data_IF_221693017187
#
_entry.id   IF_221693017187
#
_cell.length_a   1.000
_cell.length_b   1.000
_cell.length_c   1.000
_cell.angle_alpha   90.00
_cell.angle_beta   90.00
_cell.angle_gamma   90.00
#
_symmetry.space_group_name_H-M   'P 1'
#
loop_
_entity.id
_entity.type
_entity.pdbx_description
1 polymer ?
#
# COMPACT_ATOMS: atom_id res chain seq x y z
N UNK A 1 -13.33 -6.43 -63.28
CA UNK A 1 -12.40 -6.02 -62.55
C UNK A 1 -12.57 -4.56 -62.02
N UNK A 2 -12.69 -4.09 -60.60
CA UNK A 2 -13.32 -2.73 -60.15
C UNK A 2 -12.52 -3.07 -58.94
N UNK A 3 -11.55 -2.23 -58.82
CA UNK A 3 -10.61 -2.15 -57.80
C UNK A 3 -10.22 -0.41 -57.53
N UNK A 4 -10.96 0.14 -57.52
CA UNK A 4 -10.30 2.02 -57.65
C UNK A 4 -11.17 3.06 -56.64
N UNK A 5 -11.47 2.77 -55.33
CA UNK A 5 -12.14 4.64 -54.76
C UNK A 5 -12.17 3.88 -53.57
N UNK A 6 -11.40 3.32 -52.78
CA UNK A 6 -11.68 2.77 -51.24
C UNK A 6 -10.76 3.82 -50.24
N UNK A 7 -9.99 5.23 -50.54
CA UNK A 7 -9.19 5.39 -49.73
C UNK A 7 -9.57 6.92 -49.32
N UNK A 8 -10.81 7.53 -48.94
CA UNK A 8 -11.19 8.81 -48.77
C UNK A 8 -12.71 8.19 -47.82
N UNK A 9 -12.99 7.15 -46.79
CA UNK A 9 -13.87 7.40 -45.76
C UNK A 9 -13.19 6.20 -44.84
N UNK A 10 -12.48 6.83 -43.60
CA UNK A 10 -12.27 6.40 -42.68
C UNK A 10 -11.76 7.55 -41.37
N UNK A 11 -12.60 8.02 -41.38
CA UNK A 11 -12.98 9.18 -40.80
C UNK A 11 -14.88 10.21 -39.99
N UNK A 12 -14.79 9.21 -38.53
CA UNK A 12 -15.98 9.39 -37.92
C UNK A 12 -16.19 8.23 -37.82
N UNK A 13 -16.65 7.40 -36.74
CA UNK A 13 -17.47 6.93 -35.79
C UNK A 13 -16.53 6.23 -34.66
N UNK A 14 -16.24 6.74 -33.42
CA UNK A 14 -15.90 5.78 -32.51
C UNK A 14 -16.55 6.64 -31.34
N UNK A 15 -17.55 7.26 -31.45
CA UNK A 15 -17.97 8.20 -29.87
C UNK A 15 -18.34 7.40 -29.11
N UNK A 16 -18.40 7.80 -27.55
CA UNK A 16 -19.09 7.71 -26.19
C UNK A 16 -18.30 6.37 -25.35
N UNK A 17 -17.38 7.18 -25.04
CA UNK A 17 -16.88 6.60 -23.71
C UNK A 17 -17.27 7.78 -22.32
N UNK A 18 -18.56 6.76 -22.19
CA UNK A 18 -18.61 7.34 -20.40
C UNK A 18 -18.37 8.64 -19.85
N UNK A 19 -20.17 9.72 -20.02
CA UNK A 19 -19.98 10.29 -18.94
C UNK A 19 -20.72 8.82 -17.42
N UNK A 20 -19.87 9.65 -16.85
CA UNK A 20 -20.64 9.20 -15.64
C UNK A 20 -19.81 10.23 -14.59
N UNK A 21 -20.43 11.55 -14.45
CA UNK A 21 -20.66 12.12 -13.49
C UNK A 21 -21.23 11.92 -12.11
N UNK A 22 -20.23 11.29 -11.27
CA UNK A 22 -21.58 11.13 -9.85
C UNK A 22 -20.97 12.07 -8.51
N UNK A 23 -22.48 12.70 -7.92
CA UNK A 23 -22.25 14.06 -7.28
C UNK A 23 -21.89 13.26 -5.60
N UNK A 24 -20.86 13.64 -5.15
CA UNK A 24 -20.95 13.55 -3.47
C UNK A 24 -19.66 14.41 -2.63
N UNK A 25 -20.85 15.77 -2.65
CA UNK A 25 -20.42 15.47 -1.05
C UNK A 25 -18.44 16.53 -0.72
N UNK A 26 -18.65 17.74 -0.47
CA UNK A 26 -18.04 18.52 0.48
C UNK A 26 -17.33 18.23 1.59
N UNK A 27 -16.44 19.13 2.07
CA UNK A 27 -15.38 19.34 3.02
C UNK A 27 -14.43 17.65 3.88
N UNK A 28 -13.22 18.70 4.10
CA UNK A 28 -12.00 19.74 4.25
C UNK A 28 -11.06 19.50 3.80
N UNK A 29 -10.31 20.22 3.51
CA UNK A 29 -8.78 20.66 4.08
C UNK A 29 -7.60 19.47 3.84
N UNK A 30 -6.48 19.13 3.43
CA UNK A 30 -5.09 19.15 3.65
C UNK A 30 -4.12 19.85 2.37
N UNK A 31 -3.87 20.82 2.15
CA UNK A 31 -2.75 21.16 1.08
C UNK A 31 -1.07 21.27 2.05
N UNK A 32 -0.63 20.24 1.78
CA UNK A 32 0.87 20.02 2.34
C UNK A 32 1.58 20.99 1.21
N UNK A 33 2.51 22.07 2.06
CA UNK A 33 3.33 22.62 2.16
C UNK A 33 4.28 22.73 0.32
N UNK A 34 4.28 23.81 0.05
CA UNK A 34 5.32 24.22 -0.87
C UNK A 34 6.52 24.62 -0.82
N UNK A 35 7.60 24.06 -1.43
CA UNK A 35 9.18 24.58 -1.12
C UNK A 35 9.34 25.57 -1.86
N UNK A 36 9.87 26.97 -1.27
CA UNK A 36 9.86 28.30 -2.31
C UNK A 36 10.56 28.44 -3.39
N UNK A 37 9.87 28.80 -4.39
CA UNK A 37 10.89 29.43 -5.44
C UNK A 37 9.64 30.82 -6.03
N UNK A 38 10.26 31.60 -5.83
CA UNK A 38 9.19 32.97 -5.94
C UNK A 38 8.61 32.99 -7.38
N UNK A 39 7.48 33.19 -7.21
CA UNK A 39 6.39 33.61 -8.06
C UNK A 39 5.85 34.31 -7.51
N UNK A 40 5.43 35.59 -7.51
CA UNK A 40 4.33 36.51 -6.97
C UNK A 40 2.74 35.90 -7.62
N UNK A 41 1.95 35.41 -7.25
CA UNK A 41 0.69 35.31 -8.13
C UNK A 41 0.11 36.49 -7.38
N UNK A 42 0.02 37.87 -8.28
CA UNK A 42 -1.20 38.48 -7.95
C UNK A 42 -2.63 37.76 -8.00
N UNK A 43 -3.29 38.13 -7.05
CA UNK A 43 -4.87 37.72 -7.41
C UNK A 43 -5.39 38.95 -8.61
N UNK A 44 -6.25 38.32 -9.70
CA UNK A 44 -6.53 39.11 -10.53
C UNK A 44 -7.59 37.85 -10.90
N UNK A 45 -9.01 38.20 -10.60
CA UNK A 45 -10.39 37.19 -11.02
C UNK A 45 -10.19 37.72 -12.26
N UNK A 46 -10.27 36.38 -13.02
CA UNK A 46 -10.43 35.98 -13.82
C UNK A 46 -10.29 34.58 -14.37
N UNK A 47 -11.80 34.02 -14.35
CA UNK A 47 -12.39 32.97 -15.50
C UNK A 47 -11.00 31.64 -15.85
N UNK A 48 -10.92 30.75 -15.83
CA UNK A 48 -10.44 29.41 -16.22
C UNK A 48 -9.33 29.42 -16.88
N UNK A 49 -8.07 29.67 -16.29
CA UNK A 49 -6.89 29.73 -17.28
C UNK A 49 -6.39 28.79 -16.67
N UNK A 50 -6.64 27.25 -17.67
CA UNK A 50 -5.92 25.92 -17.86
C UNK A 50 -3.99 26.31 -18.29
N UNK A 51 -3.60 26.41 -17.40
CA UNK A 51 -1.51 26.50 -17.65
C UNK A 51 -1.99 25.03 -18.30
N UNK A 52 -1.77 24.85 -19.54
CA UNK A 52 -0.79 23.78 -20.16
C UNK A 52 0.58 24.07 -20.24
N UNK A 53 1.34 23.08 -19.04
CA UNK A 53 2.84 23.63 -19.11
C UNK A 53 3.25 22.40 -20.49
N UNK A 54 3.32 22.40 -21.82
CA UNK A 54 3.85 21.59 -22.67
C UNK A 54 4.90 21.67 -22.69
N UNK A 55 5.63 20.35 -22.17
CA UNK A 55 7.02 19.96 -22.04
C UNK A 55 7.63 19.50 -20.55
N UNK A 56 6.93 19.42 -19.60
CA UNK A 56 7.68 19.00 -18.43
C UNK A 56 7.10 17.50 -18.80
N UNK A 57 8.24 16.34 -18.83
CA UNK A 57 8.29 15.15 -18.34
C UNK A 57 7.72 15.42 -17.01
N UNK A 58 6.54 15.06 -16.42
CA UNK A 58 6.49 14.63 -15.20
C UNK A 58 6.90 13.33 -14.80
N UNK A 59 7.99 13.15 -13.85
CA UNK A 59 8.22 11.73 -13.79
C UNK A 59 7.04 10.88 -13.18
N UNK A 60 6.69 10.06 -13.70
CA UNK A 60 5.69 9.42 -13.29
C UNK A 60 6.19 8.45 -12.13
N UNK A 61 6.19 8.62 -11.18
CA UNK A 61 6.67 7.72 -9.91
C UNK A 61 5.84 7.00 -9.65
N UNK A 62 5.96 5.60 -10.64
CA UNK A 62 4.89 4.75 -10.39
C UNK A 62 5.71 3.66 -8.64
N UNK A 63 5.30 3.99 -7.95
CA UNK A 63 5.43 3.81 -6.48
C UNK A 63 5.27 1.93 -6.59
N UNK A 64 6.32 0.62 -6.74
CA UNK A 64 6.51 -0.65 -7.11
C UNK A 64 5.55 -0.84 -5.71
N UNK A 65 4.48 -1.46 -4.91
CA UNK A 65 4.27 -1.58 -4.07
C UNK A 65 4.88 -2.84 -3.54
N UNK A 66 5.28 -2.94 -2.06
CA UNK A 66 5.96 -4.31 -1.66
C UNK A 66 4.81 -5.90 -1.85
N UNK A 67 5.20 -6.90 -2.39
CA UNK A 67 4.68 -7.54 -2.44
C UNK A 67 5.24 -9.24 -0.98
N UNK A 68 4.13 -9.71 -0.46
CA UNK A 68 4.40 -10.24 0.74
C UNK A 68 3.72 -11.64 0.36
N UNK A 69 4.83 -12.29 0.71
CA UNK A 69 4.22 -14.17 0.57
C UNK A 69 4.03 -14.82 1.90
N UNK A 70 3.24 -15.72 2.38
CA UNK A 70 3.33 -16.63 3.11
C UNK A 70 4.78 -17.51 3.24
N UNK A 71 4.92 -17.73 4.45
CA UNK A 71 6.55 -18.54 4.56
C UNK A 71 6.93 -19.18 6.04
N UNK A 72 8.00 -19.82 6.40
CA UNK A 72 7.40 -20.21 7.76
C UNK A 72 9.52 -19.68 8.04
N UNK A 73 9.36 -19.49 9.10
CA UNK A 73 11.15 -19.18 9.51
C UNK A 73 11.44 -20.34 11.12
N UNK A 74 12.32 -20.83 11.26
CA UNK A 74 12.79 -21.59 12.39
C UNK A 74 14.17 -21.08 13.18
N UNK A 75 13.94 -20.94 14.37
CA UNK A 75 15.24 -19.92 15.04
C UNK A 75 16.01 -21.69 15.41
N UNK A 76 16.92 -20.69 16.67
CA UNK A 76 17.84 -22.06 16.79
C UNK A 76 17.45 -22.72 17.95
N UNK A 77 16.53 -22.64 18.20
CA UNK A 77 15.74 -23.59 19.32
C UNK A 77 15.03 -24.80 18.95
N UNK A 78 15.03 -24.57 16.54
CA UNK A 78 14.05 -25.46 15.95
C UNK A 78 12.71 -25.29 16.24
N UNK A 79 12.25 -24.30 16.90
CA UNK A 79 10.28 -23.90 16.52
C UNK A 79 10.60 -23.08 15.46
N UNK A 80 9.08 -23.65 14.74
CA UNK A 80 8.79 -23.04 13.28
C UNK A 80 7.66 -22.36 14.06
N UNK A 81 7.89 -21.05 12.84
CA UNK A 81 7.45 -20.01 13.09
C UNK A 81 6.95 -19.64 11.73
N UNK A 82 5.28 -19.11 11.72
CA UNK A 82 4.70 -18.77 10.40
C UNK A 82 4.92 -16.97 10.38
N UNK A 83 5.40 -17.03 9.05
CA UNK A 83 6.08 -15.50 9.05
C UNK A 83 5.31 -14.88 7.57
N UNK A 84 5.63 -14.05 7.31
CA UNK A 84 5.60 -13.06 6.17
C UNK A 84 7.06 -12.87 5.29
N UNK A 85 7.30 -13.01 4.06
CA UNK A 85 8.63 -12.62 3.67
C UNK A 85 8.09 -11.38 2.45
N UNK A 86 8.17 -10.46 2.51
CA UNK A 86 8.37 -9.41 2.11
C UNK A 86 9.77 -9.25 0.48
N UNK A 87 9.18 -8.86 -0.38
CA UNK A 87 10.35 -8.11 -1.77
C UNK A 87 11.29 -7.08 -1.08
N UNK A 88 10.84 -6.31 0.01
CA UNK A 88 11.68 -5.53 0.71
C UNK A 88 12.87 -5.96 1.20
N UNK A 89 12.98 -7.24 1.50
CA UNK A 89 13.66 -8.30 2.20
C UNK A 89 13.17 -7.81 3.73
N UNK A 90 12.21 -7.28 4.03
CA UNK A 90 11.62 -7.72 6.20
C UNK A 90 10.66 -8.81 5.67
N UNK A 91 10.91 -8.87 7.25
CA UNK A 91 10.09 -10.31 7.67
C UNK A 91 9.16 -10.30 8.57
N UNK A 92 7.53 -10.66 8.61
CA UNK A 92 6.99 -10.30 10.18
C UNK A 92 6.35 -11.87 10.30
N UNK A 93 5.72 -12.04 11.76
CA UNK A 93 5.00 -12.64 11.85
C UNK A 93 3.79 -12.45 11.34
N UNK A 94 3.07 -13.93 10.99
CA UNK A 94 1.80 -14.18 10.53
C UNK A 94 1.03 -13.41 11.81
N UNK A 95 1.33 -14.42 12.74
CA UNK A 95 0.77 -14.06 14.25
C UNK A 95 1.59 -13.37 15.48
N UNK A 96 1.06 -11.90 15.73
CA UNK A 96 1.92 -11.71 16.98
C UNK A 96 1.88 -12.10 18.47
N UNK A 97 1.03 -12.97 18.34
CA UNK A 97 0.79 -13.54 19.55
C UNK A 97 1.72 -14.48 19.88
N UNK A 98 2.24 -15.35 18.16
CA UNK A 98 3.39 -16.46 18.62
C UNK A 98 4.65 -15.92 19.44
N UNK A 99 5.25 -14.41 19.75
CA UNK A 99 6.12 -13.87 20.54
C UNK A 99 5.89 -13.32 21.89
N UNK A 100 4.21 -13.42 22.42
CA UNK A 100 3.98 -13.14 23.61
C UNK A 100 4.49 -14.28 24.83
N UNK A 101 4.73 -15.25 24.47
CA UNK A 101 5.32 -16.05 25.44
C UNK A 101 6.45 -15.91 25.98
N UNK A 102 7.19 -15.72 27.45
CA UNK A 102 8.13 -15.59 27.40
C UNK A 102 9.23 -16.59 27.56
N UNK A 103 10.23 -15.91 27.05
CA UNK A 103 11.65 -17.23 26.29
C UNK A 103 11.64 -17.36 25.36
N UNK A 104 10.59 -17.20 24.45
CA UNK A 104 10.25 -16.98 23.25
C UNK A 104 11.58 -16.75 22.37
N UNK A 105 11.97 -17.29 21.55
CA UNK A 105 13.70 -16.46 20.69
C UNK A 105 12.62 -16.36 19.42
N UNK A 106 12.68 -15.31 18.78
CA UNK A 106 12.13 -15.21 17.55
C UNK A 106 13.52 -15.19 16.35
N UNK A 107 13.40 -16.10 15.05
CA UNK A 107 13.94 -16.22 14.13
C UNK A 107 15.27 -15.04 13.53
N UNK A 108 16.12 -14.66 13.73
CA UNK A 108 17.02 -13.93 13.23
C UNK A 108 16.17 -13.03 11.65
N UNK A 109 16.41 -11.42 11.97
CA UNK A 109 15.34 -10.82 11.54
C UNK A 109 13.96 -10.65 11.01
N UNK A 110 13.39 -11.30 11.96
CA UNK A 110 12.03 -11.17 12.07
C UNK A 110 11.21 -10.43 12.93
N UNK A 111 10.49 -9.78 12.41
CA UNK A 111 9.69 -8.35 13.07
C UNK A 111 8.33 -8.91 13.80
N UNK A 112 7.96 -8.46 14.82
CA UNK A 112 6.27 -8.78 15.84
C UNK A 112 5.64 -8.23 14.62
N UNK A 113 5.53 -7.29 14.84
CA UNK A 113 4.33 -6.22 13.88
C UNK A 113 4.41 -6.43 12.65
N UNK A 114 3.23 -7.13 11.29
CA UNK A 114 3.64 -7.12 10.44
C UNK A 114 2.37 -5.57 9.94
N UNK A 115 3.31 -5.04 8.74
CA UNK A 115 2.33 -3.72 8.01
C UNK A 115 1.12 -3.48 7.85
N UNK A 116 0.13 -2.51 7.67
CA UNK A 116 -1.20 -2.58 7.42
C UNK A 116 -1.46 -3.21 6.43
N UNK A 117 -2.33 -4.69 6.43
CA UNK A 117 -2.67 -5.27 5.41
C UNK A 117 -3.65 -4.42 3.33
N UNK A 118 -2.94 -4.37 2.19
CA UNK A 118 -3.33 -3.93 1.53
C UNK A 118 -2.87 -2.70 1.40
N UNK A 119 -2.06 -2.23 1.83
CA UNK A 119 -0.99 -0.86 2.41
C UNK A 119 0.13 -0.80 1.07
N UNK A 120 0.73 0.12 0.72
CA UNK A 120 2.32 0.24 -0.17
C UNK A 120 2.79 -1.29 0.43
N UNK A 121 3.01 -1.01 1.62
CA UNK A 121 4.15 -2.26 1.92
C UNK A 121 3.77 -3.55 2.18
N UNK A 122 2.58 -3.87 2.00
CA UNK A 122 1.78 -5.20 1.93
C UNK A 122 0.44 -5.27 1.16
N UNK A 123 0.76 -5.00 -0.24
CA UNK A 123 -0.48 -4.18 -0.97
C UNK A 123 -1.08 -5.67 -1.59
N UNK A 124 -0.66 -7.06 -1.73
CA UNK A 124 -1.20 -8.06 -1.53
C UNK A 124 -2.01 -8.92 -0.38
N UNK A 125 -1.32 -8.36 0.48
CA UNK A 125 -1.92 -9.53 1.54
C UNK A 125 -3.57 -9.00 2.26
N UNK A 126 -3.86 -9.64 3.05
CA UNK A 126 -5.39 -9.68 3.55
C UNK A 126 -5.58 -9.54 4.66
N UNK A 127 -5.88 -8.59 5.81
CA UNK A 127 -5.78 -8.74 7.32
C UNK A 127 -7.53 -9.95 7.56
N UNK A 128 -7.11 -10.54 8.53
CA UNK A 128 -8.21 -11.92 8.78
C UNK A 128 -8.77 -10.74 10.13
N UNK A 129 -8.63 -11.93 11.57
CA UNK A 129 -8.95 -11.93 12.55
C UNK A 129 -8.07 -11.13 13.41
N UNK A 130 -8.74 -10.11 14.41
CA UNK A 130 -7.53 -9.24 15.37
C UNK A 130 -7.51 -10.58 16.41
N UNK A 131 -6.25 -10.73 16.56
CA UNK A 131 -5.70 -11.72 17.96
C UNK A 131 -5.79 -10.44 19.27
N UNK A 132 -5.89 -10.31 20.09
CA UNK A 132 -5.79 -9.40 21.13
C UNK A 132 -4.76 -10.09 22.15
N UNK A 133 -4.07 -9.43 22.47
CA UNK A 133 -3.02 -10.01 23.86
C UNK A 133 -3.65 -9.20 24.81
N UNK A 134 -3.49 -10.22 26.02
CA UNK A 134 -3.89 -9.16 26.86
C UNK A 134 -2.72 -8.87 27.42
N UNK A 135 -3.04 -7.82 28.54
CA UNK A 135 -2.02 -7.26 29.39
C UNK A 135 -1.31 -8.10 30.21
N UNK A 136 0.00 -7.85 30.51
CA UNK A 136 0.79 -8.76 31.42
C UNK A 136 0.47 -7.45 32.84
N UNK A 137 -0.55 -7.90 33.74
CA UNK A 137 -0.25 -7.01 35.14
C UNK A 137 0.84 -6.22 35.97
N UNK A 138 1.59 -7.92 35.40
CA UNK A 138 3.27 -7.15 36.31
C UNK A 138 3.77 -6.40 35.81
N UNK A 139 4.10 -6.02 34.17
CA UNK A 139 4.68 -5.33 33.74
C UNK A 139 3.97 -4.33 33.22
N UNK A 140 5.07 -3.05 33.40
CA UNK A 140 4.48 -0.88 33.41
C UNK A 140 4.25 -1.27 31.49
N UNK A 141 3.18 -0.30 31.61
CA UNK A 141 2.33 -0.48 30.20
C UNK A 141 3.38 0.39 29.28
N UNK A 142 4.89 0.79 29.62
CA UNK A 142 5.99 1.26 28.54
C UNK A 142 6.30 -0.33 28.04
N UNK A 143 6.51 -1.17 28.77
CA UNK A 143 7.19 -2.50 28.70
C UNK A 143 6.21 -3.50 28.06
N UNK A 144 5.00 -3.49 28.02
CA UNK A 144 3.95 -4.56 27.54
C UNK A 144 4.10 -3.82 25.96
N UNK A 145 4.96 -3.87 25.29
CA UNK A 145 4.47 -3.33 23.84
C UNK A 145 3.67 -4.49 22.84
N UNK A 146 3.58 -5.59 23.22
CA UNK A 146 2.84 -6.58 22.67
C UNK A 146 1.38 -6.48 23.08
N UNK A 147 0.92 -5.55 23.97
CA UNK A 147 -0.33 -5.70 24.62
C UNK A 147 -1.21 -4.88 23.46
N UNK A 148 -2.53 -5.42 23.47
CA UNK A 148 -3.50 -4.89 22.00
C UNK A 148 -3.81 -6.09 21.63
N UNK A 149 -4.94 -5.37 20.29
CA UNK A 149 -5.27 -6.38 19.24
C UNK A 149 -4.55 -5.81 18.06
N UNK A 150 -4.31 -6.94 17.49
CA UNK A 150 -3.44 -6.63 16.44
C UNK A 150 -4.36 -7.62 14.85
N UNK A 151 -4.15 -7.65 14.07
CA UNK A 151 -4.57 -7.95 13.06
C UNK A 151 -3.89 -8.90 12.59
N UNK A 152 -4.32 -10.65 12.55
CA UNK A 152 -3.91 -11.33 11.76
C UNK A 152 -3.41 -11.17 9.93
N UNK A 153 -2.45 -11.41 9.52
CA UNK A 153 -1.70 -10.90 8.19
C UNK A 153 -1.65 -12.18 6.82
N UNK A 154 -2.48 -12.91 6.25
CA UNK A 154 -2.74 -13.49 5.05
C UNK A 154 -2.48 -12.95 4.02
N UNK A 155 -1.14 -13.82 3.49
CA UNK A 155 -0.52 -13.01 1.98
C UNK A 155 -0.72 -13.96 0.99
N UNK A 156 -0.67 -14.36 0.08
CA UNK A 156 -0.81 -15.55 -1.25
C UNK A 156 0.37 -16.47 -0.88
N UNK A 157 0.14 -17.90 -1.14
CA UNK A 157 1.15 -18.91 -1.22
C UNK A 157 2.73 -17.60 -2.14
N UNK A 158 4.11 -18.13 -1.68
CA UNK A 158 4.59 -17.87 -2.73
C UNK A 158 4.61 -19.05 -3.89
N UNK A 159 4.42 -18.95 -5.40
CA UNK A 159 4.31 -20.06 -6.27
C UNK A 159 5.93 -20.17 -6.78
N UNK A 160 6.06 -21.55 -6.10
CA UNK A 160 7.07 -21.93 -6.44
C UNK A 160 7.24 -22.67 -8.50
N UNK A 161 7.63 -22.22 -9.15
CA UNK A 161 7.98 -21.70 -10.74
C UNK A 161 9.30 -22.80 -11.06
#
# INVERSE_FOLDING_TARGET
>A
MFYRHWKKIALALTGLLWASCGDDGSKDDTAVFAPEYGVQVMPSDSIGGAVCLYGVEAPVIIEQGVLCYNDTATNDSGKVFKIIDCTDGNKYLRDPSDAGYEGVELPEGVQIFAPEAGSGKAINCTSDQDICIERNPEKPIEQDSLAGCHPIIECPEKTEQ
#
